data_IF_427256175671
#
_entry.id   IF_427256175671
#
_cell.length_a   1.000
_cell.length_b   1.000
_cell.length_c   1.000
_cell.angle_alpha   90.00
_cell.angle_beta   90.00
_cell.angle_gamma   90.00
#
_symmetry.space_group_name_H-M   'P 1'
#
loop_
_entity.id
_entity.type
_entity.pdbx_description
1 polymer ?
#
# COMPACT_ATOMS: atom_id res chain seq x y z
N UNK A 1 5.44 8.17 23.05
CA UNK A 1 5.50 6.73 22.63
C UNK A 1 6.19 6.33 20.97
N UNK A 2 7.20 5.44 20.95
CA UNK A 2 7.65 5.04 19.55
C UNK A 2 6.81 4.53 18.96
N UNK A 3 5.66 4.88 18.28
CA UNK A 3 4.96 3.98 17.74
C UNK A 3 4.79 4.87 16.12
N UNK A 4 4.58 3.90 15.71
CA UNK A 4 3.51 4.37 13.83
C UNK A 4 2.19 3.37 13.66
N UNK A 5 1.63 3.94 13.77
CA UNK A 5 -0.39 3.10 13.46
C UNK A 5 -0.73 3.50 12.18
N UNK A 6 -0.74 2.19 11.57
CA UNK A 6 -2.13 2.40 10.32
C UNK A 6 -3.39 2.09 10.83
N UNK A 7 -4.17 2.78 9.87
CA UNK A 7 -6.05 2.11 10.26
C UNK A 7 -6.72 2.37 8.94
N UNK A 8 -7.26 1.22 8.96
CA UNK A 8 -8.25 1.29 7.80
C UNK A 8 -10.08 0.94 8.18
N UNK A 9 -10.58 1.47 7.64
CA UNK A 9 -12.38 1.23 7.83
C UNK A 9 -12.58 0.01 6.92
N UNK A 10 -12.28 -0.38 6.59
CA UNK A 10 -12.49 -1.63 5.67
C UNK A 10 -13.39 -3.26 6.41
N UNK A 11 -13.43 -4.53 5.82
CA UNK A 11 -14.51 -5.37 6.47
C UNK A 11 -13.89 -5.62 7.46
N UNK A 12 -12.46 -5.68 8.18
CA UNK A 12 -11.71 -5.83 9.57
C UNK A 12 -11.66 -7.52 9.18
N UNK A 13 -12.06 -7.88 10.42
CA UNK A 13 -11.38 -9.63 10.60
C UNK A 13 -12.26 -10.01 12.19
N UNK A 14 -12.44 -11.21 12.01
CA UNK A 14 -13.09 -11.50 13.09
C UNK A 14 -12.13 -12.57 13.97
N UNK A 15 -12.36 -13.45 15.18
CA UNK A 15 -11.12 -13.85 15.94
C UNK A 15 -10.68 -15.06 15.54
N UNK A 16 -11.45 -15.99 14.22
CA UNK A 16 -10.97 -17.19 13.17
C UNK A 16 -10.29 -16.53 12.18
N UNK A 17 -10.46 -15.53 11.87
CA UNK A 17 -9.85 -14.95 10.59
C UNK A 17 -8.61 -14.21 10.98
N UNK A 18 -8.28 -13.46 12.28
CA UNK A 18 -7.34 -13.38 12.93
C UNK A 18 -6.23 -14.51 12.98
N UNK A 19 -6.40 -15.72 14.05
CA UNK A 19 -6.19 -16.38 14.02
C UNK A 19 -5.36 -17.11 12.82
N UNK A 20 -6.49 -17.13 11.78
CA UNK A 20 -6.01 -17.87 10.18
C UNK A 20 -4.74 -17.09 9.53
N UNK A 21 -5.16 -16.01 9.06
CA UNK A 21 -4.69 -14.76 8.42
C UNK A 21 -3.49 -14.31 9.50
N UNK A 22 -2.90 -13.78 10.32
CA UNK A 22 -1.91 -13.52 11.13
C UNK A 22 -1.39 -14.29 11.94
N UNK A 23 -1.93 -15.33 12.19
CA UNK A 23 -1.30 -16.89 12.93
C UNK A 23 0.07 -17.74 11.93
N UNK A 24 -0.44 -17.29 10.36
CA UNK A 24 -0.02 -18.40 9.45
C UNK A 24 0.44 -17.45 8.63
N UNK A 25 1.95 -18.11 8.00
CA UNK A 25 2.50 -17.16 7.41
C UNK A 25 2.29 -17.61 6.04
N UNK A 26 1.81 -16.17 5.14
CA UNK A 26 2.06 -16.25 3.30
C UNK A 26 0.36 -16.45 3.22
N UNK A 27 -0.67 -16.88 4.11
CA UNK A 27 -1.74 -16.57 4.21
C UNK A 27 -2.57 -15.44 3.96
N UNK A 28 -3.60 -15.08 2.69
CA UNK A 28 -4.78 -13.93 3.01
C UNK A 28 -5.73 -14.19 2.43
N UNK A 29 -6.27 -13.73 3.36
CA UNK A 29 -8.27 -13.96 3.09
C UNK A 29 -8.25 -12.89 1.28
N UNK A 30 -7.84 -12.32 0.59
CA UNK A 30 -7.99 -11.45 -0.41
C UNK A 30 -8.46 -12.59 -1.61
N UNK A 31 -7.42 -14.13 -1.55
CA UNK A 31 -7.94 -15.09 -2.39
C UNK A 31 -9.80 -15.38 -2.26
N UNK A 32 -10.30 -15.62 -1.26
CA UNK A 32 -11.00 -15.88 -0.88
C UNK A 32 -12.30 -15.28 -0.75
N UNK A 33 -11.86 -13.98 -0.49
CA UNK A 33 -12.66 -12.64 -0.87
C UNK A 33 -12.72 -12.38 -2.48
N UNK A 34 -11.77 -12.60 -3.65
CA UNK A 34 -11.46 -12.70 -4.85
C UNK A 34 -13.34 -14.14 -5.28
N UNK A 35 -12.62 -14.62 -5.02
CA UNK A 35 -13.94 -16.10 -5.13
C UNK A 35 -15.18 -15.61 -4.39
N UNK A 36 -15.23 -15.15 -3.71
CA UNK A 36 -16.40 -14.41 -3.40
C UNK A 36 -17.48 -13.33 -4.49
N UNK A 37 -16.28 -12.54 -5.01
CA UNK A 37 -16.72 -11.34 -5.78
C UNK A 37 -17.05 -12.53 -7.62
N UNK A 38 -18.48 -11.75 -7.67
CA UNK A 38 -19.05 -12.45 -8.96
C UNK A 38 -17.39 -12.20 -10.17
N UNK A 39 -17.12 -13.25 -11.10
CA UNK A 39 -15.84 -12.88 -12.03
C UNK A 39 -16.28 -11.81 -12.83
N UNK A 40 -17.21 -10.85 -12.91
CA UNK A 40 -16.61 -9.42 -13.55
C UNK A 40 -16.23 -8.33 -12.77
N UNK A 41 -16.83 -8.56 -11.36
CA UNK A 41 -16.18 -7.36 -10.43
C UNK A 41 -14.89 -7.98 -9.96
N UNK A 42 -14.52 -9.27 -10.03
CA UNK A 42 -12.84 -9.85 -9.89
C UNK A 42 -12.06 -8.85 -10.39
N UNK A 43 -12.52 -8.84 -11.76
CA UNK A 43 -11.32 -8.55 -13.29
C UNK A 43 -10.94 -7.07 -12.83
N UNK A 44 -12.43 -6.41 -12.05
CA UNK A 44 -11.84 -4.80 -11.79
C UNK A 44 -11.13 -4.21 -10.45
N UNK A 45 -11.50 -5.78 -9.89
CA UNK A 45 -10.54 -5.18 -8.14
C UNK A 45 -8.66 -5.48 -8.35
N UNK A 46 -8.18 -4.05 -8.38
CA UNK A 46 -7.07 -4.26 -8.13
C UNK A 46 -6.77 -4.73 -6.46
N UNK A 47 -6.59 -6.01 -6.10
CA UNK A 47 -6.37 -5.75 -4.87
C UNK A 47 -4.65 -6.25 -4.84
N UNK A 48 -4.61 -5.89 -3.56
CA UNK A 48 -3.04 -6.22 -3.31
C UNK A 48 -3.07 -6.92 -2.01
N UNK A 49 -2.18 -7.65 -2.04
CA UNK A 49 -1.83 -8.69 -0.71
C UNK A 49 -1.91 -9.83 -0.66
N UNK A 50 -2.68 -10.51 -1.84
CA UNK A 50 -2.82 -11.83 -2.55
C UNK A 50 -1.75 -12.68 -1.85
N UNK A 51 -0.31 -12.52 -1.45
CA UNK A 51 0.24 -13.16 -0.98
C UNK A 51 0.50 -13.47 0.68
N UNK A 52 -0.15 -13.14 1.02
CA UNK A 52 -0.27 -12.51 2.61
C UNK A 52 1.52 -12.59 3.61
N UNK A 53 2.14 -12.21 2.88
CA UNK A 53 3.57 -11.66 3.33
C UNK A 53 3.71 -10.37 3.99
N UNK A 54 3.11 -9.57 3.21
CA UNK A 54 3.24 -7.91 3.27
C UNK A 54 3.59 -7.58 4.74
N UNK A 55 2.71 -8.14 5.78
CA UNK A 55 2.44 -7.42 6.87
C UNK A 55 3.50 -7.83 7.81
N UNK A 56 4.12 -9.16 7.44
CA UNK A 56 5.27 -9.90 8.36
C UNK A 56 6.57 -8.62 8.21
N UNK A 57 6.71 -7.40 7.22
CA UNK A 57 7.61 -6.70 6.79
C UNK A 57 7.45 -5.97 8.55
N UNK A 58 6.34 -5.78 8.96
CA UNK A 58 6.09 -4.91 9.86
C UNK A 58 7.54 -4.94 11.08
N UNK A 59 7.72 -6.39 11.48
CA UNK A 59 8.82 -6.96 12.44
C UNK A 59 10.25 -6.84 11.82
N UNK A 60 10.51 -5.79 10.68
CA UNK A 60 11.92 -5.26 10.40
C UNK A 60 12.03 -4.21 11.17
N UNK A 61 11.33 -3.23 11.31
CA UNK A 61 11.30 -2.20 11.99
C UNK A 61 10.91 -1.84 13.33
N UNK A 62 10.17 -3.21 13.62
CA UNK A 62 9.48 -2.99 15.09
C UNK A 62 9.39 -4.22 15.75
N UNK A 63 10.08 -4.14 16.94
CA UNK A 63 10.23 -4.80 18.04
C UNK A 63 8.70 -5.65 18.89
N UNK A 64 7.66 -5.05 18.29
CA UNK A 64 6.43 -5.47 18.70
C UNK A 64 5.43 -4.95 17.74
N UNK A 65 4.38 -6.03 17.38
CA UNK A 65 3.03 -5.26 16.53
C UNK A 65 2.17 -5.76 16.97
N UNK A 66 0.83 -4.75 17.50
CA UNK A 66 -0.61 -4.96 17.95
C UNK A 66 -1.14 -4.76 16.73
N UNK A 67 -2.19 -5.42 16.74
CA UNK A 67 -3.53 -5.38 15.42
C UNK A 67 -5.14 -5.63 16.56
N UNK A 68 -5.99 -4.72 16.28
CA UNK A 68 -7.05 -4.45 16.71
C UNK A 68 -7.74 -4.27 15.62
N UNK A 69 -8.69 -5.29 15.99
CA UNK A 69 -9.54 -5.55 14.33
C UNK A 69 -11.23 -5.58 14.43
N UNK A 70 -12.00 -5.34 13.80
CA UNK A 70 -13.66 -6.00 13.91
C UNK A 70 -14.08 -6.14 12.64
N UNK A 71 -15.32 -7.15 12.58
CA UNK A 71 -15.37 -7.29 11.13
C UNK A 71 -16.62 -6.92 10.76
N UNK A 72 -16.71 -6.26 9.60
CA UNK A 72 -17.83 -5.56 9.25
C UNK A 72 -19.48 -6.39 9.55
N UNK A 73 -20.17 -5.89 10.24
CA UNK A 73 -21.88 -6.78 10.70
C UNK A 73 -21.47 -6.84 11.78
N UNK A 74 -20.47 -7.15 12.56
CA UNK A 74 -20.03 -7.84 14.01
C UNK A 74 -20.46 -6.72 15.04
N UNK A 75 -20.83 -6.82 16.13
CA UNK A 75 -21.02 -6.55 17.46
C UNK A 75 -19.94 -5.48 17.60
N UNK A 76 -19.96 -4.42 18.63
CA UNK A 76 -18.38 -3.77 18.98
C UNK A 76 -18.12 -4.27 19.86
N UNK A 77 -18.09 -6.09 20.58
CA UNK A 77 -17.70 -6.54 21.60
C UNK A 77 -17.27 -7.58 21.12
N UNK A 78 -17.30 -7.65 19.89
CA UNK A 78 -16.20 -8.63 19.05
C UNK A 78 -15.21 -8.07 18.60
N UNK A 79 -15.42 -7.21 18.54
CA UNK A 79 -13.65 -7.32 18.40
C UNK A 79 -12.52 -7.73 18.72
N UNK A 80 -11.26 -8.03 18.49
CA UNK A 80 -10.37 -9.19 18.45
C UNK A 80 -8.72 -8.26 18.39
N UNK A 81 -7.84 -8.31 19.67
CA UNK A 81 -7.19 -7.92 19.67
C UNK A 81 -5.84 -8.98 19.21
N UNK A 82 -4.78 -8.67 18.59
CA UNK A 82 -3.64 -9.41 18.48
C UNK A 82 -1.69 -8.80 18.56
N UNK A 83 -1.39 -9.58 19.06
CA UNK A 83 0.10 -8.96 19.40
C UNK A 83 1.14 -9.98 19.45
N UNK A 84 2.14 -9.85 18.02
CA UNK A 84 3.37 -10.55 18.96
C UNK A 84 4.39 -9.64 18.30
N UNK A 85 5.77 -10.31 18.52
CA UNK A 85 7.10 -9.47 18.72
C UNK A 85 7.74 -10.77 17.59
N UNK A 86 7.40 -11.11 17.07
CA UNK A 86 7.58 -11.69 15.80
C UNK A 86 9.00 -12.84 15.87
N UNK A 87 8.82 -13.46 17.20
CA UNK A 87 9.55 -14.90 17.42
C UNK A 87 8.35 -16.43 17.39
N UNK A 88 7.61 -15.55 16.93
CA UNK A 88 7.20 -17.14 16.49
C UNK A 88 5.42 -17.26 17.27
N UNK A 89 5.23 -16.65 18.49
CA UNK A 89 4.50 -16.48 19.75
C UNK A 89 3.75 -15.54 19.43
N UNK A 90 1.99 -15.49 19.34
CA UNK A 90 1.22 -14.61 19.48
C UNK A 90 0.22 -15.00 20.47
N UNK A 91 -0.32 -13.39 20.87
CA UNK A 91 -1.68 -13.81 21.85
C UNK A 91 -2.62 -12.96 21.29
N UNK A 92 -3.99 -13.53 21.62
CA UNK A 92 -5.34 -13.17 20.83
C UNK A 92 -6.32 -12.85 22.02
N UNK A 93 -6.67 -11.84 22.34
CA UNK A 93 -8.09 -11.23 23.04
C UNK A 93 -9.20 -10.72 22.52
N UNK A 94 -10.08 -10.63 23.08
CA UNK A 94 -11.56 -9.85 22.68
C UNK A 94 -11.49 -8.32 23.17
N UNK A 95 -11.84 -7.70 22.63
CA UNK A 95 -11.71 -6.22 22.95
C UNK A 95 -13.70 -5.65 22.64
N UNK A 96 -13.82 -4.63 22.93
CA UNK A 96 -14.56 -3.70 22.31
C UNK A 96 -14.02 -2.62 21.07
N UNK A 97 -14.57 -3.11 20.22
CA UNK A 97 -14.03 -1.91 18.89
C UNK A 97 -15.21 -1.39 18.38
N UNK A 98 -15.14 -0.15 18.63
CA UNK A 98 -16.72 0.91 18.05
C UNK A 98 -16.54 0.68 16.53
N UNK A 99 -15.89 0.80 15.79
CA UNK A 99 -16.23 0.94 15.30
C UNK A 99 -15.39 -0.37 14.01
N UNK A 100 -15.94 -0.88 12.34
CA UNK A 100 -15.01 -1.87 11.96
C UNK A 100 -13.78 -1.21 11.23
N UNK A 101 -12.91 -2.49 11.11
CA UNK A 101 -11.78 -2.17 9.70
C UNK A 101 -10.81 -2.63 10.37
N UNK A 102 -9.16 -2.23 10.64
CA UNK A 102 -8.14 -2.97 11.10
C UNK A 102 -7.25 -1.85 11.25
N UNK A 103 -6.74 -1.51 12.85
CA UNK A 103 -5.68 -0.69 13.15
C UNK A 103 -4.24 -1.65 13.74
N UNK A 104 -3.10 -1.24 12.95
CA UNK A 104 -1.85 -2.10 13.20
C UNK A 104 -1.24 -0.96 13.63
N UNK A 105 -0.54 -1.24 15.03
CA UNK A 105 0.37 -0.43 15.82
C UNK A 105 1.88 -0.81 16.01
N UNK A 106 2.65 -0.41 15.06
CA UNK A 106 4.02 -0.56 15.01
C UNK A 106 4.78 0.07 16.40
N UNK A 107 5.23 -0.81 17.42
CA UNK A 107 6.16 -0.61 17.99
C UNK A 107 7.54 -0.67 17.67
N UNK A 108 7.78 1.18 17.39
CA UNK A 108 9.55 0.69 16.80
C UNK A 108 10.40 0.19 17.27
N UNK A 109 11.69 -0.34 16.70
CA UNK A 109 12.69 -0.65 17.10
C UNK A 109 13.20 0.63 18.00
N UNK A 110 14.36 0.55 19.01
CA UNK A 110 15.87 1.81 19.17
C UNK A 110 16.59 2.00 17.90
N UNK A 111 16.60 2.99 17.11
CA UNK A 111 17.23 3.51 15.77
C UNK A 111 16.48 3.86 14.28
N UNK A 112 14.91 3.40 15.07
CA UNK A 112 14.10 3.01 13.67
C UNK A 112 13.39 4.90 13.72
N UNK A 113 13.77 5.72 14.50
CA UNK A 113 12.74 6.47 14.79
C UNK A 113 13.08 7.37 13.54
N UNK A 114 13.49 7.69 12.37
CA UNK A 114 12.77 7.90 10.98
C UNK A 114 11.12 7.88 10.48
N UNK A 115 10.99 6.83 10.83
CA UNK A 115 9.21 6.33 10.58
C UNK A 115 8.61 7.15 11.84
N UNK A 116 8.64 7.73 12.88
CA UNK A 116 8.51 8.91 13.63
C UNK A 116 8.28 10.81 12.91
N UNK A 117 9.04 10.49 12.01
CA UNK A 117 8.92 12.08 11.29
C UNK A 117 8.18 11.91 10.19
N UNK A 118 6.69 12.59 10.43
CA UNK A 118 5.83 12.98 9.67
C UNK A 118 6.17 13.17 7.85
N UNK A 119 7.39 14.70 7.93
CA UNK A 119 8.00 14.53 6.79
C UNK A 119 8.36 13.31 5.73
N UNK A 120 9.57 11.92 6.70
CA UNK A 120 9.71 11.31 6.10
C UNK A 120 8.81 10.03 5.77
N UNK A 121 7.45 10.26 6.64
CA UNK A 121 6.18 9.25 6.51
C UNK A 121 5.54 9.62 4.98
N UNK A 122 5.86 10.85 4.70
CA UNK A 122 4.69 11.50 3.71
C UNK A 122 5.71 11.58 2.29
N UNK A 123 7.09 11.33 2.48
CA UNK A 123 8.20 10.98 1.46
C UNK A 123 8.07 9.28 1.16
N UNK A 124 7.90 8.36 1.94
CA UNK A 124 7.61 7.40 1.25
C UNK A 124 6.35 6.85 1.46
N UNK A 125 5.18 7.72 1.66
CA UNK A 125 3.84 7.30 0.82
C UNK A 125 4.00 7.97 -0.45
N UNK A 126 4.59 8.81 -1.11
CA UNK A 126 4.50 9.83 -2.26
C UNK A 126 5.57 9.05 -3.24
N UNK A 127 6.49 8.24 -2.59
CA UNK A 127 7.13 7.78 -3.83
C UNK A 127 6.69 6.19 -3.41
N UNK A 128 6.03 5.63 -3.09
CA UNK A 128 5.56 4.16 -3.20
C UNK A 128 3.95 3.57 -3.08
N UNK A 129 3.58 4.51 -3.01
CA UNK A 129 1.95 4.20 -2.57
C UNK A 129 1.07 5.70 -3.22
N UNK A 130 1.48 6.52 -3.89
CA UNK A 130 1.09 7.60 -4.65
C UNK A 130 -0.44 7.03 -5.47
N UNK A 131 -0.18 6.00 -6.09
CA UNK A 131 -0.51 5.34 -7.32
C UNK A 131 -1.87 4.36 -6.87
N UNK A 132 -1.40 3.87 -5.53
CA UNK A 132 -2.87 2.83 -4.90
C UNK A 132 -4.37 3.76 -4.93
N UNK A 133 -4.81 2.81 -5.66
CA UNK A 133 -6.31 3.32 -5.40
C UNK A 133 -7.51 3.83 -4.29
N UNK A 134 -6.40 3.70 -3.01
CA UNK A 134 -6.69 3.74 -1.49
C UNK A 134 -6.31 5.47 -1.16
N UNK A 135 -7.52 6.21 -1.01
CA UNK A 135 -6.50 7.17 -0.31
C UNK A 135 -5.98 6.93 1.00
N UNK A 136 -4.73 7.59 1.19
CA UNK A 136 -3.88 7.43 2.28
C UNK A 136 -3.48 8.81 3.16
N UNK A 137 -4.30 9.37 4.18
CA UNK A 137 -4.18 10.24 5.50
C UNK A 137 -3.55 10.06 6.27
N UNK A 138 -3.31 11.26 6.77
CA UNK A 138 -2.18 11.49 7.94
C UNK A 138 -2.85 12.88 8.84
N UNK A 139 -2.76 12.09 10.23
CA UNK A 139 -2.96 13.09 10.85
C UNK A 139 -2.39 14.64 10.75
N UNK A 140 -2.75 16.02 10.56
CA UNK A 140 -2.23 16.82 10.98
C UNK A 140 -3.03 17.67 12.19
N UNK A 141 -1.90 18.00 13.25
CA UNK A 141 -2.42 19.02 14.00
C UNK A 141 -2.03 20.34 14.21
N UNK A 142 -3.00 21.19 14.17
CA UNK A 142 -2.75 22.89 14.13
C UNK A 142 -3.63 23.21 15.54
N UNK A 143 -2.57 24.05 15.53
CA UNK A 143 -3.09 25.30 17.24
C UNK A 143 -4.23 26.36 16.27
N UNK A 144 -5.18 26.66 17.05
CA UNK A 144 -6.22 27.41 16.52
C UNK A 144 -6.39 28.33 17.79
N UNK A 145 -6.85 29.42 17.79
CA UNK A 145 -7.31 30.09 19.19
C UNK A 145 -6.64 29.41 20.51
N UNK A 146 -5.42 29.05 20.42
CA UNK A 146 -5.28 28.15 22.10
C UNK A 146 -5.45 26.68 22.09
N UNK A 147 -6.42 26.32 21.04
CA UNK A 147 -6.99 24.80 20.92
C UNK A 147 -6.52 24.05 19.67
N UNK A 148 -6.38 22.93 20.06
CA UNK A 148 -5.62 21.79 19.17
C UNK A 148 -6.71 21.02 18.15
N UNK A 149 -6.37 21.83 17.13
CA UNK A 149 -7.38 21.05 15.91
C UNK A 149 -6.50 19.86 15.58
N UNK A 150 -7.35 18.61 15.07
CA UNK A 150 -7.15 17.48 14.69
C UNK A 150 -7.93 17.68 13.24
N UNK A 151 -7.05 17.62 12.19
CA UNK A 151 -7.64 17.16 10.90
C UNK A 151 -7.03 15.82 9.74
N UNK A 152 -7.50 15.43 8.99
CA UNK A 152 -6.86 14.08 8.26
C UNK A 152 -6.50 15.01 7.31
N UNK A 153 -5.46 14.81 6.28
CA UNK A 153 -5.31 15.33 5.14
C UNK A 153 -4.44 14.40 4.51
N UNK A 154 -5.51 14.05 2.87
CA UNK A 154 -4.86 13.50 2.08
C UNK A 154 -3.85 13.58 1.32
N UNK A 155 -2.62 12.76 1.27
CA UNK A 155 -1.20 12.94 1.35
C UNK A 155 -0.84 12.02 -0.14
N UNK A 156 -1.58 10.90 -0.44
CA UNK A 156 -1.29 10.33 -1.90
C UNK A 156 -2.80 10.98 -3.20
N UNK A 157 -1.89 10.82 -4.05
CA UNK A 157 -2.80 10.77 -5.28
C UNK A 157 -3.76 10.00 -5.06
N UNK A 158 -4.13 8.94 -5.21
CA UNK A 158 -4.87 7.44 -5.01
C UNK A 158 -5.79 7.55 -6.19
N UNK A 159 -4.47 7.51 -7.60
CA UNK A 159 -5.30 7.53 -8.63
C UNK A 159 -3.87 7.00 -9.56
N UNK A 160 -3.87 5.49 -10.39
CA UNK A 160 -2.91 4.85 -10.82
C UNK A 160 -3.08 5.47 -12.26
N UNK A 161 -2.60 6.17 -12.87
CA UNK A 161 -3.13 7.02 -14.23
C UNK A 161 -2.69 5.65 -15.24
N UNK A 162 -2.12 4.38 -15.12
CA UNK A 162 -2.16 3.50 -15.87
C UNK A 162 -3.29 2.45 -15.80
N UNK A 163 -3.95 3.00 -15.02
CA UNK A 163 -5.43 1.77 -15.28
C UNK A 163 -6.86 3.33 -16.27
N UNK A 164 -5.98 3.79 -16.21
CA UNK A 164 -7.45 4.86 -17.05
C UNK A 164 -7.09 4.18 -18.56
N UNK A 165 -8.29 4.67 -18.91
CA UNK A 165 -7.93 4.81 -20.68
C UNK A 165 -7.14 5.87 -21.68
N UNK A 166 -6.36 5.14 -22.03
CA UNK A 166 -5.58 6.38 -22.99
C UNK A 166 -6.04 7.90 -23.58
N UNK A 167 -7.40 7.53 -23.80
CA UNK A 167 -8.24 8.96 -24.42
C UNK A 167 -9.04 9.48 -22.71
N UNK A 168 -8.68 9.09 -22.12
CA UNK A 168 -9.09 9.63 -20.77
C UNK A 168 -7.60 10.42 -19.90
N UNK A 169 -6.92 10.74 -20.34
CA UNK A 169 -5.68 10.99 -20.11
C UNK A 169 -4.92 11.94 -21.61
N UNK A 170 -4.69 13.11 -21.22
CA UNK A 170 -4.02 13.94 -21.58
C UNK A 170 -2.71 14.18 -21.60
N UNK A 171 -1.82 14.78 -22.50
CA UNK A 171 -0.08 14.95 -22.51
C UNK A 171 0.26 15.36 -21.58
N UNK A 172 -0.49 16.57 -20.65
CA UNK A 172 0.55 17.35 -19.36
C UNK A 172 0.52 16.13 -18.49
N UNK A 173 -0.80 15.58 -18.29
CA UNK A 173 -1.07 14.28 -17.03
C UNK A 173 0.08 13.32 -17.40
N UNK A 174 0.64 12.82 -18.50
CA UNK A 174 1.70 12.05 -19.05
C UNK A 174 2.91 12.58 -18.50
N UNK A 175 3.34 13.37 -18.71
CA UNK A 175 4.38 14.56 -18.41
C UNK A 175 5.11 14.74 -16.82
N UNK A 176 3.59 15.28 -16.54
CA UNK A 176 3.46 15.17 -14.35
C UNK A 176 3.88 14.14 -13.82
N UNK A 177 3.16 13.08 -14.61
CA UNK A 177 3.53 11.48 -13.77
C UNK A 177 4.84 11.00 -14.12
N UNK A 178 5.48 11.26 -15.11
CA UNK A 178 6.87 11.08 -15.48
C UNK A 178 7.82 12.06 -14.52
N UNK A 179 7.47 13.21 -14.14
CA UNK A 179 7.81 14.13 -13.21
C UNK A 179 8.32 13.66 -11.94
N UNK A 180 6.93 13.36 -11.52
CA UNK A 180 6.76 12.60 -10.45
C UNK A 180 7.67 11.60 -10.37
N UNK A 181 7.36 10.56 -10.90
CA UNK A 181 7.97 9.09 -10.86
C UNK A 181 9.56 9.33 -11.14
N UNK A 182 10.02 10.21 -12.13
CA UNK A 182 11.61 10.15 -12.41
C UNK A 182 12.20 11.00 -11.53
N UNK A 183 11.71 11.78 -10.97
CA UNK A 183 12.15 12.92 -10.06
C UNK A 183 12.99 14.03 -10.83
N UNK A 184 12.50 14.17 -12.41
CA UNK A 184 12.95 14.59 -13.50
C UNK A 184 12.15 15.84 -13.37
N UNK A 185 12.61 17.36 -13.64
CA UNK A 185 11.59 18.62 -13.86
C UNK A 185 11.84 18.49 -15.47
N UNK A 186 12.12 17.96 -16.06
CA UNK A 186 12.72 18.01 -17.63
C UNK A 186 10.96 17.18 -18.16
N UNK A 187 10.43 17.56 -19.32
CA UNK A 187 9.61 16.98 -20.04
C UNK A 187 10.08 15.44 -20.41
N UNK A 188 9.53 14.15 -20.67
CA UNK A 188 9.95 12.64 -21.52
C UNK A 188 9.89 13.17 -23.16
N UNK A 189 11.15 12.71 -23.51
CA UNK A 189 11.29 12.54 -24.86
C UNK A 189 9.87 11.64 -25.47
N UNK A 190 9.78 11.01 -24.79
CA UNK A 190 7.97 10.02 -25.54
C UNK A 190 7.69 9.26 -24.53
N UNK A 191 6.56 8.55 -24.53
CA UNK A 191 5.69 8.02 -23.71
C UNK A 191 5.04 6.52 -24.38
N UNK A 192 4.79 5.74 -24.17
CA UNK A 192 3.90 4.65 -24.59
C UNK A 192 3.01 4.05 -23.78
N UNK A 193 1.53 3.82 -23.85
CA UNK A 193 0.97 3.60 -22.92
C UNK A 193 0.08 2.60 -23.80
N UNK A 194 0.06 1.37 -22.61
CA UNK A 194 -0.28 -0.21 -23.42
C UNK A 194 -1.06 -0.79 -22.44
N UNK A 195 -1.85 -1.19 -23.39
CA UNK A 195 -2.86 -2.69 -22.39
C UNK A 195 -3.08 -3.31 -23.68
N UNK A 196 -2.57 -4.57 -22.94
CA UNK A 196 -2.43 -6.02 -23.69
C UNK A 196 -3.68 -6.95 -22.71
N UNK A 197 -4.43 -7.39 -23.95
CA UNK A 197 -5.30 -8.55 -23.22
C UNK A 197 -4.96 -9.94 -23.93
N UNK A 198 -5.04 -10.56 -23.47
CA UNK A 198 -5.53 -12.14 -23.71
C UNK A 198 -4.68 -13.21 -22.72
N UNK A 199 -3.91 -14.29 -23.02
CA UNK A 199 -3.65 -15.22 -21.73
C UNK A 199 -2.75 -14.52 -20.94
N UNK A 200 -2.73 -13.28 -21.11
CA UNK A 200 -1.90 -12.83 -19.91
C UNK A 200 -2.00 -10.76 -20.20
N UNK A 201 -3.08 -10.42 -19.36
CA UNK A 201 -3.67 -9.43 -19.34
C UNK A 201 -2.36 -8.65 -18.66
N UNK A 202 -1.35 -7.44 -19.13
CA UNK A 202 -0.96 -6.12 -18.45
C UNK A 202 -1.36 -5.26 -19.20
N UNK A 203 -1.54 -3.84 -18.92
CA UNK A 203 -0.99 -2.60 -18.54
C UNK A 203 0.27 -2.29 -18.03
N UNK A 204 1.11 -1.47 -19.57
CA UNK A 204 2.30 -0.59 -18.67
C UNK A 204 2.24 0.89 -19.01
N UNK A 205 2.60 1.03 -18.87
CA UNK A 205 3.31 3.00 -19.09
C UNK A 205 4.53 2.45 -18.71
N UNK A 206 5.23 3.22 -20.21
CA UNK A 206 6.81 3.44 -20.72
C UNK A 206 7.32 4.61 -20.92
N UNK A 207 8.75 5.21 -19.97
CA UNK A 207 9.28 6.66 -20.74
C UNK A 207 10.08 6.27 -20.97
N UNK A 208 10.56 7.83 -22.13
CA UNK A 208 12.08 7.66 -22.47
C UNK A 208 12.45 9.32 -21.66
N UNK A 209 13.24 8.98 -20.97
CA UNK A 209 13.85 10.25 -20.70
C UNK A 209 14.57 11.06 -21.96
N UNK A 210 14.25 12.53 -21.93
CA UNK A 210 14.66 13.88 -22.90
C UNK A 210 16.16 13.22 -22.70
N UNK A 211 16.79 13.50 -21.56
CA UNK A 211 18.37 13.21 -21.61
C UNK A 211 18.90 12.08 -20.71
N UNK A 212 19.79 11.37 -21.17
CA UNK A 212 20.31 10.20 -20.71
C UNK A 212 20.76 10.25 -18.84
N UNK A 213 20.64 9.62 -18.38
CA UNK A 213 21.14 9.43 -17.49
C UNK A 213 22.34 10.02 -17.09
N UNK A 214 22.65 10.69 -16.26
CA UNK A 214 24.35 10.87 -16.01
C UNK A 214 25.24 9.91 -15.36
N UNK A 215 24.87 8.75 -14.78
CA UNK A 215 25.14 7.39 -14.32
C UNK A 215 25.67 6.41 -15.64
N UNK A 216 24.58 6.89 -17.02
CA UNK A 216 24.73 5.72 -18.14
C UNK A 216 25.95 5.59 -18.15
N UNK A 217 26.76 5.92 -18.13
CA UNK A 217 27.90 5.64 -18.63
C UNK A 217 29.24 4.78 -17.55
N UNK A 218 28.22 4.79 -16.48
CA UNK A 218 29.46 4.03 -14.87
C UNK A 218 29.04 2.54 -16.07
N UNK A 219 30.51 1.76 -16.09
CA UNK A 219 30.13 0.56 -16.06
C UNK A 219 29.88 -0.33 -15.14
N UNK A 220 29.97 -0.37 -13.85
CA UNK A 220 29.50 -0.81 -12.67
C UNK A 220 27.85 -0.73 -12.34
N UNK A 221 27.39 -0.14 -13.94
CA UNK A 221 26.09 -0.09 -13.06
C UNK A 221 24.89 -0.70 -13.73
N UNK A 222 24.27 -1.88 -13.96
CA UNK A 222 23.23 -2.39 -14.45
C UNK A 222 22.12 -1.52 -15.21
N UNK A 223 22.62 -1.57 -16.18
CA UNK A 223 21.82 -0.79 -17.18
C UNK A 223 20.24 -1.36 -17.40
N UNK A 224 19.00 -0.79 -17.32
CA UNK A 224 17.60 -1.91 -17.18
C UNK A 224 16.55 -0.66 -17.00
N UNK A 225 15.59 -1.35 -17.17
CA UNK A 225 14.24 -0.40 -16.72
C UNK A 225 14.22 -0.15 -15.19
N UNK A 226 13.76 1.29 -14.78
CA UNK A 226 13.69 1.47 -13.79
C UNK A 226 12.12 1.47 -13.32
N UNK A 227 11.92 0.16 -12.58
CA UNK A 227 10.15 -0.12 -12.51
C UNK A 227 10.01 0.52 -11.46
N UNK A 228 8.62 1.57 -11.29
CA UNK A 228 8.00 2.15 -10.24
C UNK A 228 7.16 1.84 -9.29
N UNK A 229 6.28 0.95 -10.13
CA UNK A 229 5.18 -0.09 -9.43
C UNK A 229 5.52 -1.87 -10.26
N UNK A 230 4.97 -2.81 -9.20
CA UNK A 230 4.56 -4.10 -9.92
C UNK A 230 3.07 -3.98 -9.13
N UNK A 231 2.09 -3.92 -10.14
CA UNK A 231 0.65 -4.31 -10.06
C UNK A 231 0.59 -5.43 -11.20
N UNK A 232 0.65 -6.55 -10.64
CA UNK A 232 0.35 -8.02 -11.11
C UNK A 232 1.15 -8.18 -12.37
N UNK A 233 2.17 -9.27 -11.67
CA UNK A 233 2.66 -10.25 -12.80
C UNK A 233 1.52 -11.78 -12.25
N UNK A 234 0.40 -11.72 -12.81
CA UNK A 234 0.40 -13.38 -13.28
C UNK A 234 0.83 -14.36 -14.45
N UNK A 235 1.77 -15.08 -13.01
CA UNK A 235 2.62 -16.28 -13.98
C UNK A 235 1.97 -16.91 -14.35
N UNK A 236 1.63 -17.10 -15.41
CA UNK A 236 0.79 -18.65 -15.90
C UNK A 236 1.23 -20.08 -15.49
N UNK A 237 0.28 -20.13 -14.09
CA UNK A 237 0.43 -21.64 -13.86
C UNK A 237 0.01 -22.63 -15.27
N UNK A 238 1.11 -22.84 -15.62
CA UNK A 238 1.22 -24.33 -16.00
C UNK A 238 0.36 -25.42 -15.03
N UNK A 239 -0.82 -25.88 -15.46
CA UNK A 239 -1.52 -27.30 -15.62
C UNK A 239 -0.87 -27.96 -16.11
#
# INVERSE_FOLDING_TARGET
>A
NRTLTIADNGIGMNREEVIDHLGTIAKSGTKAFLESMGSDQAKDSQLIGQFGVGFYSAFIVADKVTVRTRAAGDKPENGVFWESAGEGEYTVADITKADRGTEITLHLREGEDDFLNDWRVRSIISKYSDHIALPVEIEKREEKDGETVISWEKINKAQALWTRSKSEVNDDEYKEFYKHIAHDYSDPLTWSHNRVEGKQEYTSLLYIPSQAPWDMWNRDHKHGLKPVSYTHLTLPTNS
#
